data_IF_546813165372
#
_entry.id   IF_546813165372
#
_cell.length_a   1.000
_cell.length_b   1.000
_cell.length_c   1.000
_cell.angle_alpha   90.00
_cell.angle_beta   90.00
_cell.angle_gamma   90.00
#
_symmetry.space_group_name_H-M   'P 1'
#
loop_
_entity.id
_entity.type
_entity.pdbx_description
1 polymer ?
#
# COMPACT_ATOMS: atom_id res chain seq x y z
N UNK A 1 -35.48 -21.83 -4.33
CA UNK A 1 -34.46 -22.15 -4.28
C UNK A 1 -33.47 -20.89 -4.68
N UNK A 2 -33.09 -19.93 -4.07
CA UNK A 2 -32.46 -18.58 -3.68
C UNK A 2 -30.63 -19.22 -4.71
N UNK A 3 -30.50 -19.42 -5.02
CA UNK A 3 -28.78 -19.33 -5.24
C UNK A 3 -27.88 -18.17 -4.40
N UNK A 4 -27.28 -18.52 -3.29
CA UNK A 4 -26.71 -17.73 -2.85
C UNK A 4 -25.94 -16.63 -3.72
N UNK A 5 -26.06 -15.36 -3.24
CA UNK A 5 -25.58 -14.48 -4.37
C UNK A 5 -23.83 -14.15 -3.35
N UNK A 6 -23.14 -14.88 -4.67
CA UNK A 6 -21.98 -14.49 -4.21
C UNK A 6 -21.22 -13.58 -3.61
N UNK A 7 -21.19 -13.39 -2.58
CA UNK A 7 -20.46 -11.98 -1.88
C UNK A 7 -19.57 -11.13 -2.93
N UNK A 8 -19.58 -10.14 -3.53
CA UNK A 8 -18.53 -9.59 -4.15
C UNK A 8 -17.44 -9.78 -2.81
N UNK A 9 -16.18 -9.74 -3.76
CA UNK A 9 -15.02 -9.47 -2.97
C UNK A 9 -14.54 -8.29 -2.00
N UNK A 10 -14.23 -8.10 -1.00
CA UNK A 10 -14.09 -7.28 0.38
C UNK A 10 -12.50 -7.55 0.60
N UNK A 11 -11.52 -6.21 1.07
CA UNK A 11 -10.24 -7.00 0.90
C UNK A 11 -10.62 -6.58 2.64
N UNK A 12 -11.32 -6.11 3.33
CA UNK A 12 -11.36 -5.91 4.35
C UNK A 12 -11.58 -6.86 5.43
N UNK A 13 -12.53 -8.17 4.39
CA UNK A 13 -12.87 -9.36 5.08
C UNK A 13 -11.91 -10.47 5.38
N UNK A 14 -10.63 -10.27 4.67
CA UNK A 14 -9.20 -11.11 4.66
C UNK A 14 -8.61 -10.25 5.75
N UNK A 15 -8.05 -9.03 5.51
CA UNK A 15 -7.30 -8.03 5.93
C UNK A 15 -8.15 -7.40 6.90
N UNK A 16 -8.81 -7.69 8.21
CA UNK A 16 -9.68 -6.89 8.67
C UNK A 16 -8.68 -5.25 9.65
N UNK A 17 -7.79 -4.91 9.90
CA UNK A 17 -6.66 -4.47 10.08
C UNK A 17 -6.55 -3.00 9.06
N UNK A 18 -7.16 -3.39 7.98
CA UNK A 18 -6.55 -2.09 6.62
C UNK A 18 -7.32 -1.26 7.42
N UNK A 19 -6.97 -0.22 7.00
CA UNK A 19 -7.38 1.55 7.34
C UNK A 19 -8.65 1.36 6.52
N UNK A 20 -9.48 2.10 6.63
CA UNK A 20 -11.08 2.16 5.60
C UNK A 20 -10.43 2.93 4.64
N UNK A 21 -10.17 3.99 4.25
CA UNK A 21 -9.67 4.49 3.00
C UNK A 21 -8.51 3.22 2.63
N UNK A 22 -7.92 2.87 3.17
CA UNK A 22 -6.64 1.81 2.12
C UNK A 22 -7.64 0.60 1.38
N UNK A 23 -9.14 0.47 2.69
CA UNK A 23 -9.54 -1.21 1.90
C UNK A 23 -10.97 -0.15 0.90
N UNK A 24 -10.89 0.93 1.12
CA UNK A 24 -11.89 1.46 -0.14
C UNK A 24 -11.59 1.71 -1.44
N UNK A 25 -10.29 2.40 -0.95
CA UNK A 25 -9.35 2.30 -2.19
C UNK A 25 -8.77 1.23 -3.24
N UNK A 26 -8.37 0.01 -2.24
CA UNK A 26 -8.33 -1.34 -2.89
C UNK A 26 -8.85 -2.18 -3.56
N UNK A 27 -10.53 -1.83 -2.65
CA UNK A 27 -11.51 -2.31 -3.42
C UNK A 27 -12.13 -2.43 -4.95
N UNK A 28 -11.51 -0.42 -4.79
CA UNK A 28 -12.43 0.18 -6.30
C UNK A 28 -10.94 -0.38 -7.14
N UNK A 29 -9.92 -0.90 -7.41
CA UNK A 29 -9.48 -0.95 -8.18
C UNK A 29 -8.83 -2.64 -8.38
N UNK A 30 -9.11 -3.59 -7.33
CA UNK A 30 -8.51 -4.95 -7.52
C UNK A 30 -9.77 -6.03 -7.34
N UNK A 31 -10.24 -7.08 -7.83
CA UNK A 31 -11.16 -7.83 -7.61
C UNK A 31 -10.96 -9.06 -6.90
N UNK A 32 -9.27 -9.15 -5.93
CA UNK A 32 -9.06 -9.81 -4.96
C UNK A 32 -7.50 -9.54 -4.78
N UNK A 33 -7.04 -10.57 -3.39
CA UNK A 33 -5.62 -10.50 -2.68
C UNK A 33 -4.93 -11.72 -3.74
N UNK A 34 -3.99 -11.40 -4.63
CA UNK A 34 -2.77 -12.51 -4.81
C UNK A 34 -2.28 -13.12 -3.40
N UNK A 35 -1.64 -14.70 -4.06
CA UNK A 35 -1.27 -15.18 -2.97
C UNK A 35 -0.18 -14.90 -1.95
N UNK A 36 0.98 -13.71 -2.42
CA UNK A 36 1.94 -13.26 -1.83
C UNK A 36 1.24 -11.76 -0.76
N UNK A 37 0.45 -11.39 -1.27
CA UNK A 37 -0.57 -10.35 -0.95
C UNK A 37 -1.10 -10.86 0.54
N UNK A 38 -1.47 -11.58 0.42
CA UNK A 38 -2.78 -12.24 0.99
C UNK A 38 -1.55 -13.13 2.55
N UNK A 39 -0.74 -13.87 2.39
CA UNK A 39 0.64 -14.35 3.23
C UNK A 39 0.93 -12.92 3.82
N UNK A 40 1.54 -11.78 2.57
CA UNK A 40 3.05 -11.43 3.52
C UNK A 40 2.32 -9.91 3.99
N UNK A 41 1.36 -9.50 4.00
CA UNK A 41 0.29 -7.97 3.97
C UNK A 41 0.56 -8.00 6.00
N UNK A 42 -0.40 -9.33 6.46
CA UNK A 42 -0.25 -9.60 7.69
C UNK A 42 0.91 -9.86 8.47
N UNK A 43 1.85 -10.41 8.39
CA UNK A 43 3.24 -10.47 8.73
C UNK A 43 3.88 -8.90 8.44
N UNK A 44 3.76 -8.20 7.68
CA UNK A 44 4.53 -6.98 7.73
C UNK A 44 3.72 -5.96 8.87
N UNK A 45 2.39 -6.31 8.52
CA UNK A 45 1.53 -5.62 9.94
C UNK A 45 2.04 -5.90 10.78
N UNK A 46 1.92 -7.05 11.06
CA UNK A 46 2.98 -7.48 13.01
C UNK A 46 3.98 -7.25 12.89
N UNK A 47 4.85 -6.14 12.24
CA UNK A 47 6.34 -5.92 12.58
C UNK A 47 7.10 -7.04 12.05
N UNK A 48 7.04 -8.48 11.60
CA UNK A 48 7.80 -9.35 11.10
C UNK A 48 8.92 -8.71 9.89
N UNK A 49 9.74 -9.18 10.32
CA UNK A 49 10.69 -9.32 8.96
C UNK A 49 10.03 -10.18 7.99
N UNK A 50 10.36 -9.98 6.66
CA UNK A 50 9.16 -11.13 5.68
C UNK A 50 9.80 -11.31 4.33
N UNK A 51 10.36 -12.36 4.14
CA UNK A 51 11.21 -12.65 2.79
C UNK A 51 10.11 -13.16 1.77
N UNK A 52 9.64 -12.59 0.29
CA UNK A 52 8.57 -12.68 -0.01
C UNK A 52 9.26 -13.14 -1.42
N UNK A 53 9.27 -14.86 -1.49
CA UNK A 53 9.48 -15.38 -2.72
C UNK A 53 8.86 -15.79 -3.91
N UNK A 54 8.00 -14.98 -5.27
CA UNK A 54 7.26 -15.40 -5.84
C UNK A 54 7.65 -15.07 -7.31
N UNK A 55 7.36 -15.53 -8.62
CA UNK A 55 7.25 -14.59 -9.75
C UNK A 55 7.16 -13.74 -9.93
N UNK A 56 7.77 -13.27 -10.94
CA UNK A 56 7.49 -12.16 -11.25
C UNK A 56 6.18 -11.46 -11.56
N UNK A 57 5.64 -10.42 -11.57
CA UNK A 57 4.41 -9.61 -12.27
C UNK A 57 3.00 -10.62 -10.85
N UNK A 58 3.58 -10.67 -9.66
CA UNK A 58 2.46 -11.63 -8.64
C UNK A 58 1.90 -10.59 -7.54
N UNK A 59 2.59 -9.06 -7.82
CA UNK A 59 2.10 -8.40 -6.91
C UNK A 59 3.50 -7.66 -5.99
N UNK A 60 4.39 -8.53 -5.97
CA UNK A 60 4.97 -8.44 -4.28
C UNK A 60 5.39 -7.18 -3.78
N UNK A 61 5.55 -6.58 -4.85
CA UNK A 61 6.03 -4.81 -5.00
C UNK A 61 4.68 -4.21 -3.70
N UNK A 62 3.47 -4.34 -4.43
CA UNK A 62 2.24 -3.91 -4.12
C UNK A 62 1.66 -4.84 -2.84
N UNK A 63 2.42 -5.65 -2.11
CA UNK A 63 2.14 -6.30 -1.32
C UNK A 63 2.84 -5.47 0.33
N UNK A 64 4.05 -5.13 -0.05
CA UNK A 64 5.14 -4.20 0.53
C UNK A 64 4.59 -2.95 0.90
N UNK A 65 4.30 -1.88 -0.20
CA UNK A 65 3.91 -0.66 -0.40
C UNK A 65 2.18 -0.71 0.62
N UNK A 66 1.24 -1.71 0.22
CA UNK A 66 0.07 -1.41 0.88
C UNK A 66 0.39 -1.56 2.55
N UNK A 67 1.06 -2.82 2.49
CA UNK A 67 1.16 -2.88 4.49
C UNK A 67 2.07 -1.36 4.77
N UNK A 68 2.71 -0.55 4.14
CA UNK A 68 3.66 0.33 4.65
C UNK A 68 2.41 1.58 4.53
N UNK A 69 1.63 1.94 3.66
CA UNK A 69 0.55 3.14 3.08
C UNK A 69 -0.24 2.86 4.59
N UNK A 70 -0.34 1.83 4.53
CA UNK A 70 -1.75 0.89 5.85
C UNK A 70 -1.04 1.82 7.28
N UNK A 71 0.20 1.77 7.38
CA UNK A 71 0.38 1.83 9.22
C UNK A 71 0.82 3.33 8.75
N UNK A 72 1.35 4.72 7.67
CA UNK A 72 1.11 5.71 7.52
C UNK A 72 -0.20 6.40 7.87
N UNK A 73 -1.26 5.76 7.66
CA UNK A 73 -3.03 5.91 7.64
C UNK A 73 -3.02 5.78 8.66
N UNK A 74 -3.33 4.59 9.41
CA UNK A 74 -3.15 4.74 10.94
C UNK A 74 -2.82 5.25 11.50
N UNK A 75 -1.54 5.78 11.47
CA UNK A 75 -0.54 6.62 12.09
C UNK A 75 -1.08 8.16 12.32
N UNK A 76 -1.62 8.14 10.84
CA UNK A 76 -2.13 9.74 10.64
C UNK A 76 -3.56 9.73 11.15
N UNK A 77 -4.88 8.52 11.20
CA UNK A 77 -5.98 8.71 12.36
C UNK A 77 -5.75 9.06 13.40
N UNK A 78 -4.14 8.48 14.00
CA UNK A 78 -4.11 8.61 15.38
C UNK A 78 -3.35 9.64 15.68
N UNK A 79 -3.22 10.75 14.90
CA UNK A 79 -2.28 11.60 15.42
C UNK A 79 -1.34 11.84 15.43
N UNK A 80 -0.30 10.54 14.85
CA UNK A 80 0.80 10.10 15.45
C UNK A 80 2.15 10.12 14.58
N UNK A 81 1.62 10.77 13.54
CA UNK A 81 2.32 11.14 11.70
C UNK A 81 3.58 12.08 12.37
N UNK A 82 4.59 11.67 11.66
CA UNK A 82 5.74 12.19 12.24
C UNK A 82 6.43 12.97 10.47
N UNK A 83 7.05 14.06 10.30
CA UNK A 83 7.72 14.48 9.47
C UNK A 83 8.70 13.94 9.27
N UNK A 84 9.13 12.48 9.07
CA UNK A 84 10.08 12.12 8.61
C UNK A 84 10.33 10.71 7.78
N UNK A 85 11.64 10.07 7.25
CA UNK A 85 11.16 9.09 6.80
C UNK A 85 10.49 7.81 7.28
N UNK A 86 9.66 7.80 6.44
CA UNK A 86 8.90 6.30 7.47
C UNK A 86 9.67 5.09 6.55
N UNK A 87 10.26 4.98 5.16
CA UNK A 87 10.26 4.06 4.73
C UNK A 87 11.53 3.80 3.57
N UNK A 88 12.12 2.83 3.27
CA UNK A 88 13.51 3.29 2.65
C UNK A 88 13.35 1.62 1.62
N UNK A 89 12.90 2.33 0.41
CA UNK A 89 13.12 1.14 -0.63
C UNK A 89 14.52 1.06 -1.02
N UNK A 90 15.25 -0.01 -1.07
CA UNK A 90 16.47 -0.23 -2.03
C UNK A 90 16.19 -1.48 -2.55
N UNK A 91 16.92 -0.78 -4.43
CA UNK A 91 16.60 -1.44 -5.43
C UNK A 91 18.42 -1.38 -5.67
N UNK A 92 19.06 -2.49 -6.41
CA UNK A 92 20.49 -2.86 -7.09
C UNK A 92 20.19 -1.98 -8.65
N UNK A 93 19.00 -1.76 -8.99
CA UNK A 93 19.01 -0.75 -10.47
C UNK A 93 18.24 0.48 -10.17
N UNK A 94 18.79 1.51 -10.99
CA UNK A 94 18.03 2.83 -10.89
C UNK A 94 17.24 2.29 -11.30
N UNK A 95 16.78 2.28 -12.67
CA UNK A 95 15.64 2.23 -13.29
C UNK A 95 14.56 1.59 -12.69
N UNK A 96 14.76 0.78 -11.74
CA UNK A 96 13.52 -0.01 -11.00
C UNK A 96 13.40 0.69 -10.03
N UNK A 97 14.06 1.80 -8.82
CA UNK A 97 13.61 2.81 -8.15
C UNK A 97 12.91 3.89 -9.03
N UNK A 98 13.26 4.37 -9.99
CA UNK A 98 12.82 5.08 -10.84
C UNK A 98 10.89 4.75 -11.50
N UNK A 99 11.31 3.51 -11.38
CA UNK A 99 10.04 2.67 -11.42
C UNK A 99 8.83 2.51 -10.55
N UNK A 100 9.44 2.12 -9.27
CA UNK A 100 8.59 2.37 -8.32
C UNK A 100 8.20 3.64 -7.89
N UNK A 101 8.87 4.80 -8.22
CA UNK A 101 8.96 5.83 -7.52
C UNK A 101 7.18 6.61 -8.24
N UNK A 102 7.72 6.28 -9.81
CA UNK A 102 6.67 6.64 -10.61
C UNK A 102 4.93 5.60 -10.52
N UNK A 103 5.12 4.53 -9.77
CA UNK A 103 4.20 3.51 -9.55
C UNK A 103 3.57 3.71 -8.37
N UNK A 104 3.71 4.41 -7.46
CA UNK A 104 3.77 4.64 -6.51
C UNK A 104 2.58 6.29 -6.48
N UNK A 105 3.32 7.21 -7.21
CA UNK A 105 2.42 8.55 -7.35
C UNK A 105 1.17 8.24 -7.27
N UNK A 106 0.55 7.07 -8.72
CA UNK A 106 -0.34 7.22 -9.13
C UNK A 106 -1.60 6.78 -7.94
N UNK A 107 -1.41 5.46 -6.74
CA UNK A 107 -2.02 5.04 -5.85
C UNK A 107 -2.24 6.17 -4.85
N UNK A 108 -1.04 7.02 -4.45
CA UNK A 108 -0.71 7.87 -3.49
C UNK A 108 -1.94 9.07 -3.67
N UNK A 109 -2.04 9.33 -5.15
CA UNK A 109 -3.20 10.46 -5.64
C UNK A 109 -4.26 10.47 -5.51
N UNK A 110 -4.77 9.33 -5.72
CA UNK A 110 -6.28 8.16 -6.11
C UNK A 110 -6.64 8.05 -4.46
N UNK A 111 -5.82 7.87 -3.63
CA UNK A 111 -5.87 7.82 -1.87
C UNK A 111 -6.12 8.74 -1.44
N UNK A 112 -5.45 9.91 -2.28
CA UNK A 112 -5.71 11.62 -1.86
C UNK A 112 -6.53 12.10 -2.22
N UNK A 113 -7.45 11.64 -3.08
CA UNK A 113 -8.32 12.16 -3.94
C UNK A 113 -9.56 11.29 -3.06
N UNK A 114 -9.81 10.42 -2.59
CA UNK A 114 -10.54 9.58 -1.89
C UNK A 114 -10.74 10.05 -0.77
N UNK A 115 -10.07 10.56 0.32
CA UNK A 115 -9.69 10.97 1.39
C UNK A 115 -10.14 11.87 1.53
N UNK A 116 -10.29 12.91 0.56
CA UNK A 116 -10.54 14.23 0.20
C UNK A 116 -12.03 14.42 0.08
N UNK A 117 -12.69 13.29 -0.62
CA UNK A 117 -13.99 12.83 -0.79
C UNK A 117 -14.54 12.38 -0.03
N UNK A 118 -13.89 12.22 0.88
CA UNK A 118 -14.75 11.35 2.60
C UNK A 118 -14.43 12.73 3.40
N UNK A 119 -14.05 13.74 3.09
CA UNK A 119 -13.98 14.80 4.15
C UNK A 119 -12.74 14.60 5.17
N UNK A 120 -11.87 13.55 4.86
CA UNK A 120 -10.49 13.36 5.71
C UNK A 120 -8.90 14.27 5.09
N UNK A 121 -8.55 15.15 6.00
CA UNK A 121 -7.13 15.47 5.38
C UNK A 121 -6.20 14.33 5.36
N UNK A 122 -5.74 14.48 4.30
CA UNK A 122 -4.49 13.48 3.33
C UNK A 122 -3.27 13.45 4.12
N UNK A 123 -2.57 12.77 4.73
CA UNK A 123 -1.25 13.28 5.13
C UNK A 123 -0.48 13.52 4.98
N UNK A 124 -0.53 14.00 3.09
CA UNK A 124 0.60 14.41 2.70
C UNK A 124 2.13 14.05 2.46
N UNK A 125 1.55 12.25 2.18
CA UNK A 125 2.91 11.71 2.15
C UNK A 125 3.54 11.72 0.93
N UNK A 126 4.91 11.61 1.29
CA UNK A 126 6.14 12.27 0.17
C UNK A 126 6.80 11.11 -0.43
N UNK A 127 6.97 10.75 -1.61
CA UNK A 127 8.28 9.87 -1.78
C UNK A 127 9.25 10.51 -3.00
N UNK A 128 10.45 10.48 -2.91
CA UNK A 128 11.79 10.62 -3.60
C UNK A 128 12.43 9.47 -3.60
N UNK A 129 13.47 9.87 -4.67
CA UNK A 129 14.36 8.76 -4.81
C UNK A 129 15.45 9.68 -5.09
N UNK A 130 16.55 9.12 -4.16
CA UNK A 130 17.95 9.13 -3.76
C UNK A 130 19.21 8.67 -4.67
N UNK A 131 20.07 8.64 -5.66
CA UNK A 131 20.96 8.03 -6.47
C UNK A 131 22.37 8.77 -6.41
N UNK A 132 22.99 8.29 -7.38
CA UNK A 132 24.56 8.59 -7.98
C UNK A 132 24.04 9.82 -8.90
N UNK A 133 22.68 10.53 -9.37
CA UNK A 133 22.16 11.25 -9.77
C UNK A 133 21.95 12.50 -9.62
N UNK A 134 21.44 12.30 -8.20
CA UNK A 134 20.91 13.47 -7.32
C UNK A 134 22.11 14.78 -7.07
N UNK A 135 21.00 15.46 -7.55
CA UNK A 135 22.35 16.75 -6.67
C UNK A 135 22.65 17.13 -5.38
N UNK A 136 23.99 17.06 -5.20
CA UNK A 136 24.40 17.28 -3.71
C UNK A 136 23.68 18.54 -3.32
#
# INVERSE_FOLDING_TARGET
MEQPVQSAFRVEDELPFLDPLISEWFNSKYDGLSDPQRKAIPLIHSGKNVLVSSPTGTGKTLSAFLAVLNELFIQSRNGEIKDSVFCLYISPLKALANDIDRNLKEPLREIDELARSRGHDFPGIRVGVRSGDTSQ
#
